data_IF_311516027165
#
_entry.id   IF_311516027165
#
_cell.length_a   1.000
_cell.length_b   1.000
_cell.length_c   1.000
_cell.angle_alpha   90.00
_cell.angle_beta   90.00
_cell.angle_gamma   90.00
#
_symmetry.space_group_name_H-M   'P 1'
#
loop_
_entity.id
_entity.type
_entity.pdbx_description
1 polymer ?
#
# COMPACT_ATOMS: atom_id res chain seq x y z
N UNK A 1 6.29 17.12 42.56
CA UNK A 1 6.90 16.79 40.86
C UNK A 1 6.93 15.16 40.85
N UNK A 2 5.82 14.80 40.06
CA UNK A 2 5.76 13.42 39.05
C UNK A 2 5.83 13.46 37.66
N UNK A 3 6.78 12.41 38.23
CA UNK A 3 7.69 12.01 36.70
C UNK A 3 6.63 11.38 35.63
N UNK A 4 6.57 11.49 34.60
CA UNK A 4 5.84 10.68 33.80
C UNK A 4 6.83 9.87 33.26
N UNK A 5 6.59 8.70 33.11
CA UNK A 5 7.51 7.65 33.04
C UNK A 5 7.10 7.09 31.31
N UNK A 6 7.71 7.58 30.54
CA UNK A 6 7.83 6.82 29.09
C UNK A 6 7.74 5.79 28.86
N UNK A 7 6.87 4.49 28.50
CA UNK A 7 7.32 3.20 28.41
C UNK A 7 7.89 3.27 26.92
N UNK A 8 9.31 3.03 26.83
CA UNK A 8 9.50 2.76 25.55
C UNK A 8 9.36 1.18 25.22
N UNK A 9 9.26 1.31 24.39
CA UNK A 9 9.24 -0.21 23.08
C UNK A 9 10.50 -0.40 23.25
N UNK A 10 10.31 -1.73 23.51
CA UNK A 10 12.23 -2.81 23.55
C UNK A 10 12.38 -2.63 22.16
N UNK A 11 13.29 -2.50 21.50
CA UNK A 11 13.85 -2.92 20.40
C UNK A 11 13.90 -4.38 19.95
N UNK A 12 13.94 -5.03 21.16
CA UNK A 12 14.58 -6.86 20.94
C UNK A 12 13.51 -7.48 21.35
N UNK A 13 11.95 -6.73 21.10
CA UNK A 13 10.58 -7.73 20.95
C UNK A 13 10.08 -7.74 19.36
N UNK A 14 10.47 -6.51 18.87
CA UNK A 14 10.02 -6.56 17.30
C UNK A 14 11.03 -7.18 16.21
N UNK A 15 12.20 -7.31 16.90
CA UNK A 15 13.31 -8.26 16.28
C UNK A 15 12.50 -9.99 16.33
N UNK A 16 12.00 -10.28 17.17
CA UNK A 16 11.60 -11.29 17.04
C UNK A 16 10.55 -11.98 16.65
N UNK A 17 9.19 -11.18 16.42
CA UNK A 17 7.82 -10.92 16.07
C UNK A 17 7.93 -11.30 13.90
N UNK A 18 9.76 -10.83 14.24
CA UNK A 18 9.80 -10.83 12.50
C UNK A 18 10.37 -11.29 11.99
N UNK A 19 10.94 -12.66 12.85
CA UNK A 19 11.83 -13.61 12.05
C UNK A 19 11.34 -14.57 10.97
N UNK A 20 11.95 -15.04 9.81
CA UNK A 20 11.67 -15.30 8.74
C UNK A 20 13.13 -15.94 7.90
N UNK A 21 13.32 -17.21 7.05
CA UNK A 21 13.69 -17.58 6.55
C UNK A 21 13.96 -16.98 5.36
N UNK A 22 14.67 -15.46 4.98
CA UNK A 22 15.00 -14.60 4.47
C UNK A 22 15.92 -15.24 2.99
N UNK A 23 16.75 -16.19 3.08
CA UNK A 23 17.41 -16.79 1.91
C UNK A 23 16.22 -17.64 1.24
N UNK A 24 15.04 -18.72 1.84
CA UNK A 24 14.13 -19.36 1.68
C UNK A 24 12.92 -18.47 0.81
N UNK A 25 13.09 -17.33 1.25
CA UNK A 25 11.50 -16.80 1.01
C UNK A 25 11.96 -15.81 -0.27
N UNK A 26 13.38 -15.45 -0.53
CA UNK A 26 14.13 -14.85 -2.06
C UNK A 26 14.38 -16.54 -2.99
N UNK A 27 14.12 -17.65 -2.58
CA UNK A 27 14.15 -18.62 -3.55
C UNK A 27 13.31 -18.92 -4.48
N UNK A 28 11.95 -18.39 -3.60
CA UNK A 28 10.15 -18.03 -4.07
C UNK A 28 10.18 -17.93 -5.88
N UNK A 29 9.46 -18.38 -6.39
CA UNK A 29 9.04 -18.18 -7.69
C UNK A 29 8.25 -16.89 -7.38
N UNK A 30 8.08 -16.27 -8.55
CA UNK A 30 7.55 -14.52 -8.30
C UNK A 30 6.19 -14.67 -8.10
N UNK A 31 5.69 -15.67 -8.58
CA UNK A 31 4.11 -15.91 -7.87
C UNK A 31 4.02 -15.95 -6.33
N UNK A 32 4.90 -17.50 -5.98
CA UNK A 32 4.23 -17.32 -4.50
C UNK A 32 5.21 -16.76 -3.76
N UNK A 33 6.52 -15.61 -4.31
CA UNK A 33 6.90 -15.19 -3.11
C UNK A 33 5.86 -13.48 -3.60
N UNK A 34 5.32 -12.83 -4.60
CA UNK A 34 4.86 -11.60 -4.66
C UNK A 34 3.05 -12.08 -4.97
N UNK A 35 2.34 -12.98 -5.16
CA UNK A 35 0.87 -13.12 -5.49
C UNK A 35 0.34 -14.15 -4.08
N UNK A 36 1.07 -14.45 -3.69
CA UNK A 36 0.26 -15.65 -2.44
C UNK A 36 -0.08 -14.43 -1.52
N UNK A 37 -1.90 -14.76 -1.11
CA UNK A 37 -2.03 -13.39 0.02
C UNK A 37 -1.85 -14.18 1.34
N UNK A 38 -1.22 -15.52 1.61
CA UNK A 38 -0.83 -15.86 2.62
C UNK A 38 0.55 -16.16 2.81
N UNK A 39 1.47 -16.17 1.71
CA UNK A 39 2.47 -16.34 2.14
C UNK A 39 3.71 -15.40 1.27
N UNK A 40 5.08 -16.05 0.93
CA UNK A 40 5.71 -14.54 0.11
C UNK A 40 6.12 -13.72 1.42
N UNK A 41 6.19 -12.53 0.90
CA UNK A 41 6.19 -11.22 1.95
C UNK A 41 5.52 -10.64 2.56
N UNK A 42 3.82 -11.00 2.56
CA UNK A 42 2.52 -10.50 2.85
C UNK A 42 2.84 -10.75 4.32
N UNK A 43 2.63 -12.38 5.19
CA UNK A 43 2.49 -11.99 6.56
C UNK A 43 3.96 -11.33 7.13
N UNK A 44 4.94 -10.42 6.62
CA UNK A 44 5.24 -10.05 7.20
C UNK A 44 4.82 -8.33 6.87
N UNK A 45 4.51 -8.51 5.74
CA UNK A 45 4.17 -6.65 5.69
C UNK A 45 2.82 -6.15 6.11
N UNK A 46 1.65 -7.26 6.72
CA UNK A 46 0.72 -7.68 7.69
C UNK A 46 1.00 -6.71 9.04
N UNK A 47 2.67 -6.92 9.64
CA UNK A 47 2.62 -6.59 10.51
C UNK A 47 3.33 -5.41 10.95
N UNK A 48 2.60 -4.52 11.49
CA UNK A 48 3.12 -3.07 11.89
C UNK A 48 4.48 -2.82 12.05
N UNK A 49 4.74 -3.41 12.88
CA UNK A 49 6.27 -3.79 13.05
C UNK A 49 7.19 -4.13 12.13
N UNK A 50 6.76 -5.23 11.32
CA UNK A 50 7.77 -5.76 9.98
C UNK A 50 7.49 -5.03 9.17
N UNK A 51 7.18 -4.19 8.78
CA UNK A 51 6.54 -3.40 7.15
C UNK A 51 8.11 -2.70 7.01
N UNK A 52 8.62 -2.36 7.91
CA UNK A 52 10.02 -2.02 7.09
C UNK A 52 11.08 -3.60 6.37
N UNK A 53 10.81 -4.45 7.41
CA UNK A 53 11.62 -5.36 6.99
C UNK A 53 11.18 -6.12 5.49
N UNK A 54 9.73 -6.21 5.42
CA UNK A 54 8.99 -6.78 4.21
C UNK A 54 9.03 -5.97 3.18
N UNK A 55 9.25 -4.39 3.21
CA UNK A 55 9.91 -3.33 2.36
C UNK A 55 11.31 -4.03 1.68
N UNK A 56 12.07 -4.21 2.20
CA UNK A 56 13.60 -4.21 2.20
C UNK A 56 13.30 -5.44 1.62
N UNK A 57 12.69 -7.16 1.79
CA UNK A 57 12.30 -7.82 1.16
C UNK A 57 12.24 -7.90 -0.41
N UNK A 58 11.24 -6.76 -0.18
CA UNK A 58 10.53 -6.92 -1.74
C UNK A 58 12.05 -6.40 -2.92
N UNK A 59 12.51 -5.30 -2.22
CA UNK A 59 13.88 -4.57 -2.78
C UNK A 59 14.56 -5.63 -3.04
N UNK A 60 15.18 -6.79 -2.18
CA UNK A 60 15.72 -7.87 -2.48
C UNK A 60 15.45 -8.63 -3.24
N UNK A 61 14.39 -9.02 -3.44
CA UNK A 61 14.20 -9.49 -4.31
C UNK A 61 14.14 -9.45 -5.69
N UNK A 62 13.70 -8.31 -6.07
CA UNK A 62 14.04 -7.74 -7.38
C UNK A 62 15.71 -7.72 -7.90
N UNK A 63 16.25 -7.64 -6.72
CA UNK A 63 17.93 -7.47 -6.91
C UNK A 63 18.26 -8.73 -7.16
N UNK A 64 18.16 -9.81 -6.43
CA UNK A 64 18.33 -11.13 -6.64
C UNK A 64 17.61 -11.98 -8.09
N UNK A 65 16.80 -11.05 -8.08
CA UNK A 65 15.66 -12.16 -9.71
C UNK A 65 16.09 -11.80 -10.51
N UNK A 66 16.96 -10.61 -10.47
CA UNK A 66 17.13 -9.00 -11.62
C UNK A 66 17.28 -9.75 -12.90
N UNK A 67 16.66 -9.55 -14.34
CA UNK A 67 16.64 -10.33 -15.44
C UNK A 67 15.99 -11.49 -15.63
N UNK A 68 15.27 -12.27 -14.59
CA UNK A 68 14.37 -13.24 -14.60
C UNK A 68 13.04 -12.96 -14.48
N UNK A 69 12.47 -11.64 -13.91
CA UNK A 69 11.25 -11.04 -13.65
C UNK A 69 10.42 -10.19 -14.83
N UNK A 70 9.65 -11.05 -15.08
CA UNK A 70 9.04 -10.20 -16.57
C UNK A 70 8.28 -8.78 -16.26
N UNK A 71 8.40 -8.12 -17.31
CA UNK A 71 8.21 -6.37 -16.91
C UNK A 71 6.96 -5.85 -15.79
N UNK A 72 5.91 -6.96 -15.99
CA UNK A 72 4.56 -6.66 -15.17
C UNK A 72 5.01 -7.35 -13.92
N UNK A 73 5.76 -8.66 -13.48
CA UNK A 73 6.63 -8.69 -12.04
C UNK A 73 7.40 -7.87 -11.28
N UNK A 74 8.04 -7.36 -12.17
CA UNK A 74 8.83 -6.16 -11.78
C UNK A 74 8.05 -5.04 -11.31
N UNK A 75 7.39 -4.40 -12.60
CA UNK A 75 6.51 -3.32 -11.92
C UNK A 75 4.95 -3.32 -10.81
N UNK A 76 4.76 -5.00 -10.59
CA UNK A 76 3.80 -5.36 -9.08
C UNK A 76 5.20 -5.13 -8.34
N UNK A 77 6.03 -5.67 -8.07
CA UNK A 77 6.75 -5.73 -7.59
C UNK A 77 7.27 -4.16 -6.92
N UNK A 78 7.71 -3.40 -7.76
CA UNK A 78 8.09 -1.71 -7.42
C UNK A 78 6.74 -1.24 -6.61
N UNK A 79 5.26 -1.74 -7.23
CA UNK A 79 3.86 -0.99 -6.27
C UNK A 79 3.83 -1.49 -5.41
N UNK A 80 3.93 -2.74 -5.03
CA UNK A 80 4.02 -3.08 -3.19
C UNK A 80 5.15 -2.96 -2.46
N UNK A 81 6.24 -2.55 -2.76
CA UNK A 81 7.14 -1.89 -1.98
C UNK A 81 6.58 -0.49 -1.62
N UNK A 82 6.28 0.25 -2.64
CA UNK A 82 5.91 1.48 -2.58
C UNK A 82 4.56 1.58 -1.40
N UNK A 83 3.94 0.74 -1.62
CA UNK A 83 2.56 0.70 -0.56
C UNK A 83 2.98 0.30 1.07
N UNK A 84 4.15 -0.48 0.80
CA UNK A 84 4.79 -0.36 2.37
C UNK A 84 5.08 0.69 3.03
N UNK A 85 6.12 1.48 2.04
CA UNK A 85 6.83 2.86 2.06
C UNK A 85 5.77 4.13 2.27
N UNK A 86 4.80 3.78 2.01
CA UNK A 86 3.86 4.69 1.92
C UNK A 86 3.32 4.48 3.77
N UNK A 87 2.67 3.80 4.03
CA UNK A 87 2.56 2.90 4.93
C UNK A 87 3.18 3.60 6.17
N UNK A 88 4.84 3.36 6.04
CA UNK A 88 5.72 4.02 7.00
C UNK A 88 5.65 5.09 7.31
N UNK A 89 5.56 6.33 6.35
CA UNK A 89 5.27 7.88 5.76
C UNK A 89 6.56 7.64 5.00
N UNK A 90 7.30 6.69 4.49
CA UNK A 90 8.37 7.26 3.86
C UNK A 90 8.00 7.53 2.47
N UNK A 91 7.23 8.83 2.14
CA UNK A 91 6.46 9.72 1.10
C UNK A 91 7.50 9.93 -0.03
N UNK A 92 8.83 9.94 -0.23
CA UNK A 92 9.51 10.42 -1.41
C UNK A 92 10.23 8.48 -1.79
N UNK A 93 10.47 7.70 -1.14
CA UNK A 93 10.60 6.69 -1.56
C UNK A 93 9.63 5.89 -1.96
N UNK A 94 8.34 5.88 -1.78
CA UNK A 94 7.42 5.69 -2.11
C UNK A 94 6.66 5.97 -3.57
N UNK A 95 6.80 7.22 -3.49
CA UNK A 95 6.21 8.01 -4.85
C UNK A 95 7.19 7.84 -6.20
N UNK A 96 8.61 7.57 -5.87
CA UNK A 96 9.47 6.80 -6.65
C UNK A 96 8.88 5.60 -6.71
N UNK A 97 8.97 4.66 -6.30
CA UNK A 97 8.30 3.10 -6.12
C UNK A 97 7.00 3.23 -7.20
N UNK A 98 6.18 3.39 -6.36
CA UNK A 98 4.46 3.66 -7.10
C UNK A 98 5.06 4.35 -8.66
N UNK A 99 5.78 5.31 -9.08
CA UNK A 99 5.46 5.41 -10.63
C UNK A 99 6.19 4.59 -10.96
N UNK A 100 7.13 3.75 -10.50
CA UNK A 100 8.02 2.56 -11.51
C UNK A 100 7.05 1.77 -11.27
N UNK A 101 6.08 1.39 -10.22
CA UNK A 101 5.42 0.51 -10.28
C UNK A 101 3.88 0.13 -11.87
N UNK A 102 3.59 1.78 -12.42
CA UNK A 102 3.10 2.01 -13.03
C UNK A 102 3.67 1.14 -14.69
N UNK A 103 2.68 -0.02 -15.27
CA UNK A 103 2.98 -0.63 -16.00
C UNK A 103 2.49 -0.12 -17.17
N UNK A 104 3.46 0.48 -18.41
CA UNK A 104 2.91 1.05 -19.43
C UNK A 104 1.77 -0.21 -20.65
N UNK A 105 2.22 -1.56 -20.16
CA UNK A 105 1.26 -2.43 -20.64
C UNK A 105 -0.19 -2.20 -20.06
N UNK A 106 -0.76 -1.95 -19.11
CA UNK A 106 -1.88 -1.42 -18.33
C UNK A 106 -2.67 -0.23 -18.37
N UNK A 107 -1.77 -0.01 -19.46
CA UNK A 107 -2.43 1.78 -20.47
C UNK A 107 -4.15 2.35 -20.03
N UNK A 108 -4.78 0.99 -20.23
CA UNK A 108 -6.38 1.22 -20.47
C UNK A 108 -6.94 0.60 -19.05
N UNK A 109 -6.13 0.19 -17.59
CA UNK A 109 -6.66 -0.49 -16.58
C UNK A 109 -7.40 0.66 -15.78
N UNK A 110 -6.65 1.78 -15.92
CA UNK A 110 -6.94 2.99 -14.79
C UNK A 110 -5.93 3.08 -13.82
N UNK A 111 -4.56 2.36 -13.96
CA UNK A 111 -3.87 1.85 -12.49
C UNK A 111 -2.75 3.42 -12.62
N UNK A 112 -2.81 4.20 -13.95
CA UNK A 112 -1.78 4.94 -13.92
C UNK A 112 -2.64 5.96 -13.04
N UNK A 113 -4.00 6.79 -13.45
CA UNK A 113 -4.82 7.50 -12.38
C UNK A 113 -4.77 6.93 -11.16
N UNK A 114 -4.76 5.68 -10.67
CA UNK A 114 -4.73 5.45 -9.37
C UNK A 114 -3.63 5.93 -8.91
N UNK A 115 -2.08 5.64 -9.41
CA UNK A 115 -0.73 5.63 -9.06
C UNK A 115 -0.91 7.35 -8.48
N UNK A 116 -1.23 7.75 -9.63
CA UNK A 116 -1.18 9.44 -9.59
C UNK A 116 -1.86 10.00 -8.45
N UNK A 117 -3.44 9.49 -7.89
CA UNK A 117 -4.25 9.64 -6.75
C UNK A 117 -4.00 9.40 -5.32
N UNK A 118 -2.95 8.06 -5.46
CA UNK A 118 -2.52 8.20 -4.31
C UNK A 118 -0.83 8.87 -3.97
N UNK A 119 0.19 8.64 -5.10
CA UNK A 119 0.81 9.80 -5.15
C UNK A 119 0.58 11.30 -4.20
N UNK A 120 -0.37 11.87 -4.97
CA UNK A 120 -1.11 12.96 -4.49
C UNK A 120 -1.47 12.91 -3.45
N UNK A 121 -2.38 12.00 -2.78
CA UNK A 121 -2.36 11.88 -1.32
C UNK A 121 -1.42 11.72 -0.14
N UNK A 122 -0.66 11.28 -1.00
CA UNK A 122 0.78 10.78 -0.23
C UNK A 122 1.72 12.31 0.19
N UNK A 123 1.60 13.38 -0.89
CA UNK A 123 2.08 14.66 -0.80
C UNK A 123 1.17 15.63 -0.34
N UNK A 124 0.16 14.96 0.27
CA UNK A 124 -0.83 16.25 0.73
C UNK A 124 -1.82 17.32 -0.69
N UNK A 125 -1.67 16.73 -1.75
CA UNK A 125 -2.06 17.71 -2.65
C UNK A 125 -3.75 17.05 -3.21
N UNK A 126 -4.48 17.45 -2.67
CA UNK A 126 -6.26 17.54 -2.14
C UNK A 126 -6.54 17.42 -4.11
N UNK A 127 -6.43 18.79 -4.64
CA UNK A 127 -6.24 19.16 -5.98
C UNK A 127 -6.11 18.12 -7.10
N UNK A 128 -4.59 17.62 -6.84
CA UNK A 128 -4.42 16.36 -7.52
C UNK A 128 -4.98 15.07 -7.11
N UNK A 129 -5.08 14.90 -5.92
CA UNK A 129 -6.55 13.53 -5.68
C UNK A 129 -7.22 13.67 -6.44
N UNK A 130 -7.78 14.87 -5.94
CA UNK A 130 -9.97 14.58 -7.07
C UNK A 130 -9.73 15.06 -8.27
N UNK A 131 -8.66 15.43 -9.29
CA UNK A 131 -8.25 14.93 -10.83
C UNK A 131 -8.16 13.74 -11.28
N UNK A 132 -7.08 13.09 -10.12
CA UNK A 132 -6.73 11.70 -10.20
C UNK A 132 -8.08 10.88 -10.39
N UNK A 133 -8.71 11.05 -9.23
CA UNK A 133 -10.23 10.48 -8.82
C UNK A 133 -10.95 10.33 -10.25
N UNK A 134 -11.04 11.56 -10.59
CA UNK A 134 -12.11 12.13 -11.85
C UNK A 134 -12.00 11.21 -13.14
N UNK A 135 -10.23 11.26 -13.24
CA UNK A 135 -10.01 11.07 -14.37
C UNK A 135 -10.21 9.48 -14.83
N UNK A 136 -10.05 8.54 -13.21
CA UNK A 136 -9.91 7.15 -13.00
C UNK A 136 -11.75 6.87 -13.44
N UNK A 137 -12.61 7.47 -12.80
CA UNK A 137 -14.05 7.38 -12.91
C UNK A 137 -14.51 7.61 -14.02
N UNK A 138 -13.72 8.43 -15.03
CA UNK A 138 -14.36 8.80 -16.76
C UNK A 138 -13.99 7.71 -17.53
N UNK A 139 -13.22 6.40 -16.87
CA UNK A 139 -12.58 5.49 -18.07
C UNK A 139 -13.70 4.27 -18.29
N UNK A 140 -13.84 4.22 -19.79
CA UNK A 140 -14.60 3.16 -19.96
C UNK A 140 -14.41 1.85 -19.73
N UNK A 141 -15.59 1.35 -19.23
CA UNK A 141 -15.64 -0.36 -18.83
C UNK A 141 -14.48 -1.07 -20.16
N UNK A 142 -13.81 -1.64 -19.67
CA UNK A 142 -13.37 -2.65 -21.04
C UNK A 142 -14.36 -3.79 -21.37
N UNK A 143 -14.27 -4.28 -22.70
CA UNK A 143 -15.39 -5.52 -23.20
C UNK A 143 -15.65 -6.24 -22.12
N UNK A 144 -13.61 -6.81 -21.94
CA UNK A 144 -13.79 -7.98 -21.40
C UNK A 144 -13.52 -8.04 -19.40
N UNK A 145 -13.97 -6.96 -19.16
CA UNK A 145 -13.45 -6.83 -17.77
C UNK A 145 -15.14 -7.42 -16.87
N UNK A 146 -15.98 -8.01 -17.27
CA UNK A 146 -17.14 -9.07 -16.93
C UNK A 146 -16.27 -10.50 -16.35
N UNK A 147 -15.71 -10.76 -17.16
CA UNK A 147 -14.84 -12.07 -17.60
C UNK A 147 -13.58 -12.29 -16.85
N UNK A 148 -12.88 -11.16 -16.67
CA UNK A 148 -11.94 -11.12 -15.89
C UNK A 148 -11.84 -10.73 -14.37
N UNK A 149 -13.25 -10.13 -13.95
CA UNK A 149 -14.01 -9.80 -12.32
C UNK A 149 -14.70 -11.19 -11.94
N UNK A 150 -15.23 -12.18 -13.03
CA UNK A 150 -15.49 -13.57 -12.46
C UNK A 150 -14.29 -14.48 -12.47
N UNK A 151 -13.10 -14.44 -13.10
CA UNK A 151 -12.22 -15.02 -12.75
C UNK A 151 -11.32 -14.61 -11.36
N UNK A 152 -11.38 -13.48 -11.38
CA UNK A 152 -10.76 -13.00 -10.03
C UNK A 152 -11.38 -13.45 -8.69
N UNK A 153 -12.94 -13.49 -8.83
CA UNK A 153 -13.53 -13.69 -7.82
C UNK A 153 -13.77 -15.48 -7.63
N UNK A 154 -13.77 -15.89 -8.75
CA UNK A 154 -13.28 -17.67 -8.74
C UNK A 154 -12.23 -18.13 -7.82
N UNK A 155 -10.75 -16.97 -8.23
CA UNK A 155 -9.32 -17.41 -8.07
C UNK A 155 -9.44 -17.01 -5.96
N UNK A 156 -9.42 -15.91 -6.35
CA UNK A 156 -9.79 -15.01 -4.64
C UNK A 156 -10.48 -14.48 -3.85
N UNK A 157 -12.02 -15.17 -4.22
CA UNK A 157 -12.61 -14.93 -3.69
C UNK A 157 -13.44 -13.47 -3.45
N UNK A 158 -13.22 -12.70 -4.29
CA UNK A 158 -12.99 -11.11 -3.79
C UNK A 158 -13.89 -10.69 -5.08
N UNK A 159 -14.46 -9.42 -4.74
CA UNK A 159 -15.47 -9.21 -5.69
C UNK A 159 -14.54 -7.51 -6.16
N UNK A 160 -14.61 -7.85 -8.09
CA UNK A 160 -13.86 -6.41 -9.00
C UNK A 160 -14.58 -5.95 -9.66
N UNK A 161 -14.51 -4.51 -8.82
CA UNK A 161 -15.77 -3.08 -9.16
C UNK A 161 -14.48 -2.67 -10.31
N UNK A 162 -15.35 -1.80 -11.28
CA UNK A 162 -15.06 -1.18 -12.54
C UNK A 162 -15.59 0.32 -11.92
N UNK A 163 -14.60 1.45 -11.70
CA UNK A 163 -13.10 1.31 -12.23
C UNK A 163 -12.63 0.41 -11.03
N UNK A 164 -11.19 -0.21 -11.66
CA UNK A 164 -10.71 -0.65 -10.84
C UNK A 164 -9.83 0.37 -9.68
N UNK A 165 -9.69 0.06 -8.30
CA UNK A 165 -9.45 0.98 -7.08
C UNK A 165 -10.32 2.43 -7.32
N UNK A 166 -11.11 2.90 -7.70
CA UNK A 166 -11.80 4.32 -7.59
C UNK A 166 -12.02 3.91 -6.29
N UNK A 167 -12.58 2.81 -5.56
CA UNK A 167 -12.93 3.11 -4.17
C UNK A 167 -11.62 3.76 -2.87
N UNK A 168 -10.76 3.13 -3.08
CA UNK A 168 -9.09 3.18 -2.65
C UNK A 168 -8.97 5.21 -2.87
N UNK A 169 -9.27 5.58 -3.85
CA UNK A 169 -9.29 6.87 -4.30
C UNK A 169 -10.24 7.87 -3.70
N UNK A 170 -11.61 7.44 -2.84
CA UNK A 170 -12.67 7.78 -2.39
C UNK A 170 -12.40 7.54 -1.02
N UNK A 171 -11.49 6.80 -0.84
CA UNK A 171 -11.35 6.62 0.90
C UNK A 171 -10.19 7.55 1.21
N UNK A 172 -8.97 7.88 0.09
CA UNK A 172 -7.97 8.66 0.57
C UNK A 172 -9.11 10.02 0.21
N UNK A 173 -9.72 10.86 -0.36
CA UNK A 173 -10.92 11.86 -0.64
C UNK A 173 -11.53 11.92 1.22
N UNK A 174 -11.89 11.06 1.39
CA UNK A 174 -12.69 11.06 2.93
C UNK A 174 -11.72 10.97 4.23
N UNK A 175 -10.64 10.46 4.21
CA UNK A 175 -9.61 10.47 5.45
C UNK A 175 -8.45 11.33 5.09
N UNK A 176 -8.43 12.35 3.88
CA UNK A 176 -7.46 13.51 3.63
C UNK A 176 -6.56 13.69 4.67
N UNK A 177 -5.56 13.48 4.98
CA UNK A 177 -4.37 14.10 6.23
C UNK A 177 -4.19 13.25 7.08
N UNK A 178 -4.94 11.75 6.98
CA UNK A 178 -4.22 10.83 7.83
C UNK A 178 -3.54 9.83 7.20
N UNK A 179 -2.85 8.95 8.31
CA UNK A 179 -1.52 8.28 7.82
C UNK A 179 -2.17 6.93 6.63
N UNK A 180 -1.38 6.43 5.44
CA UNK A 180 -1.59 5.87 4.65
C UNK A 180 -2.63 4.66 4.92
N UNK A 181 -1.93 3.72 5.88
CA UNK A 181 -2.31 2.56 6.08
C UNK A 181 -4.00 3.02 6.97
N UNK A 182 -4.32 3.92 7.39
CA UNK A 182 -5.61 4.60 7.38
C UNK A 182 -6.68 4.72 6.66
N UNK A 183 -5.97 5.53 5.41
CA UNK A 183 -6.79 5.72 4.76
C UNK A 183 -6.93 4.60 3.32
N UNK A 184 -6.06 3.97 3.28
CA UNK A 184 -6.05 2.71 2.14
C UNK A 184 -7.44 1.53 2.93
N UNK A 185 -8.59 1.35 2.14
CA UNK A 185 -9.75 0.61 2.23
C UNK A 185 -10.75 0.73 2.76
N UNK A 186 -11.28 2.19 3.81
CA UNK A 186 -12.49 2.71 3.80
C UNK A 186 -12.02 3.66 5.01
N UNK A 187 -12.48 4.36 5.06
CA UNK A 187 -12.40 5.69 6.29
C UNK A 187 -13.45 5.79 7.13
N UNK A 188 -12.85 4.52 8.19
CA UNK A 188 -13.98 4.88 9.87
C UNK A 188 -14.78 6.03 9.88
N UNK A 189 -15.80 5.82 10.12
CA UNK A 189 -16.35 7.13 10.44
C UNK A 189 -15.77 7.60 12.06
N UNK A 190 -15.90 8.81 11.91
CA UNK A 190 -14.95 8.99 12.88
C UNK A 190 -15.11 8.77 14.39
N UNK A 191 -14.48 8.08 14.88
CA UNK A 191 -14.58 7.56 16.12
C UNK A 191 -13.69 8.86 16.70
N UNK A 192 -14.35 9.70 17.68
CA UNK A 192 -13.85 10.76 18.38
C UNK A 192 -12.13 10.81 18.42
N UNK A 193 -11.36 12.10 17.89
CA UNK A 193 -10.26 12.31 18.28
C UNK A 193 -10.22 12.06 19.29
N UNK A 194 -9.29 11.41 20.15
CA UNK A 194 -8.52 11.66 21.31
C UNK A 194 -8.84 12.88 21.52
N UNK A 195 -9.11 13.37 23.33
CA UNK A 195 -9.63 14.53 23.61
C UNK A 195 -8.23 15.42 23.57
N UNK A 196 -8.33 16.43 22.48
CA UNK A 196 -7.50 17.66 22.77
C UNK A 196 -6.94 17.35 24.44
N UNK A 197 -4.96 17.19 24.96
CA UNK A 197 -4.67 17.49 25.87
C UNK A 197 -4.96 19.11 26.40
N UNK A 198 -6.15 19.21 26.76
CA UNK A 198 -6.77 20.43 27.36
C UNK A 198 -5.36 20.96 28.14
N UNK A 199 -4.16 21.60 28.29
CA UNK A 199 -3.50 22.36 28.91
C UNK A 199 -4.38 23.28 28.85
N UNK A 200 -5.16 23.46 29.91
CA UNK A 200 -5.68 24.83 30.21
C UNK A 200 -5.93 24.84 31.67
N UNK A 201 -5.10 25.32 32.15
CA UNK A 201 -5.64 26.08 33.42
C UNK A 201 -4.87 27.04 33.86
N UNK A 202 -5.77 27.74 34.68
CA UNK A 202 -5.48 29.51 34.85
C UNK A 202 -4.72 30.32 35.86
N UNK A 203 -4.56 31.35 35.43
CA UNK A 203 -4.05 32.55 36.66
C UNK A 203 -2.76 32.22 37.18
#
# INVERSE_FOLDING_TARGET
MMSLAIAQADPGAAADTCVHDRAALLALSPADFDQDLDGGWRPLGEKPECAEIAADLLADYRKTRWGELTPGELHTNYWHEGQLRAGLGQTQAATRLMMAGVNPDMARSGFADYALGTIAFLHQDRAGLLAARERLAALPKPPDFDDAARRFKAQYGLELKWPANLGVLDGFIACFGRPYNEAYGACPADDDPPPASSSEQPR
#
